data_IF_577385510245
#
_entry.id   IF_577385510245
#
_cell.length_a   1.000
_cell.length_b   1.000
_cell.length_c   1.000
_cell.angle_alpha   90.00
_cell.angle_beta   90.00
_cell.angle_gamma   90.00
#
_symmetry.space_group_name_H-M   'P 1'
#
loop_
_entity.id
_entity.type
_entity.pdbx_description
1 polymer ?
#
# COMPACT_ATOMS: atom_id res chain seq x y z
N UNK A 1 -32.28 -5.33 14.86
CA UNK A 1 -31.54 -5.99 14.70
C UNK A 1 -30.28 -6.35 13.81
N UNK A 2 -29.25 -6.49 14.27
CA UNK A 2 -28.25 -6.63 13.01
C UNK A 2 -27.78 -8.34 12.47
N UNK A 3 -27.66 -8.88 11.83
CA UNK A 3 -27.06 -10.02 11.55
C UNK A 3 -26.63 -10.23 10.00
N UNK A 4 -26.00 -11.69 9.99
CA UNK A 4 -25.50 -11.62 8.93
C UNK A 4 -25.98 -13.19 8.20
N UNK A 5 -26.36 -13.59 7.03
CA UNK A 5 -26.56 -15.02 7.17
C UNK A 5 -24.98 -15.18 6.34
N UNK A 6 -25.10 -17.00 6.14
CA UNK A 6 -23.92 -17.70 6.00
C UNK A 6 -24.09 -19.02 4.77
N UNK A 7 -23.68 -19.35 3.97
CA UNK A 7 -23.80 -20.82 3.06
C UNK A 7 -23.28 -22.09 4.03
N UNK A 8 -23.64 -23.36 3.33
CA UNK A 8 -22.91 -24.50 4.18
C UNK A 8 -21.68 -24.65 4.64
N UNK A 9 -20.89 -23.89 3.72
CA UNK A 9 -19.48 -24.00 3.81
C UNK A 9 -19.35 -22.61 4.82
N UNK A 10 -19.73 -21.67 5.75
CA UNK A 10 -19.37 -20.96 6.52
C UNK A 10 -19.23 -19.58 5.97
N UNK A 11 -19.04 -19.47 4.15
CA UNK A 11 -19.15 -17.99 3.91
C UNK A 11 -20.15 -17.05 4.21
N UNK A 12 -19.80 -15.73 4.73
CA UNK A 12 -20.90 -15.16 4.79
C UNK A 12 -21.57 -14.59 3.12
N UNK A 13 -22.93 -14.43 2.94
CA UNK A 13 -23.74 -14.24 1.91
C UNK A 13 -24.10 -13.12 2.04
N UNK A 14 -24.46 -12.13 3.19
CA UNK A 14 -25.29 -11.00 3.62
C UNK A 14 -25.27 -10.83 4.55
N UNK A 15 -25.65 -9.17 4.88
CA UNK A 15 -25.25 -8.61 6.33
C UNK A 15 -26.82 -7.79 6.09
N UNK A 16 -27.20 -7.82 7.17
CA UNK A 16 -28.58 -7.05 7.28
C UNK A 16 -29.05 -6.24 8.47
N UNK A 17 -29.49 -4.87 8.37
CA UNK A 17 -29.54 -4.34 9.55
C UNK A 17 -31.37 -4.01 9.60
N UNK A 18 -31.99 -5.33 10.05
CA UNK A 18 -33.47 -5.70 10.22
C UNK A 18 -34.50 -6.77 11.05
N UNK A 19 -35.13 -6.57 11.12
CA UNK A 19 -35.64 -8.24 11.88
C UNK A 19 -35.75 -8.96 11.10
N UNK A 20 -35.70 -10.61 11.80
CA UNK A 20 -35.29 -11.64 11.19
C UNK A 20 -36.09 -12.00 9.89
N UNK A 21 -35.58 -11.96 8.95
CA UNK A 21 -36.50 -12.49 7.78
C UNK A 21 -36.93 -13.93 7.66
N UNK A 22 -38.02 -14.84 7.75
CA UNK A 22 -38.18 -16.12 7.85
C UNK A 22 -37.05 -16.81 7.43
N UNK A 23 -36.83 -16.68 5.75
CA UNK A 23 -35.90 -17.82 5.09
C UNK A 23 -34.56 -17.33 5.57
N UNK A 24 -33.72 -16.61 6.80
CA UNK A 24 -32.90 -16.31 7.27
C UNK A 24 -32.94 -17.12 8.37
N UNK A 25 -33.87 -17.44 8.76
CA UNK A 25 -33.77 -18.06 10.16
C UNK A 25 -33.10 -19.65 10.24
N UNK A 26 -32.72 -20.16 9.25
CA UNK A 26 -32.33 -21.39 8.92
C UNK A 26 -30.69 -21.12 8.92
N UNK A 27 -29.99 -20.19 8.45
CA UNK A 27 -28.48 -19.58 8.38
C UNK A 27 -28.28 -18.32 8.55
N UNK A 28 -28.63 -17.90 10.34
CA UNK A 28 -28.01 -16.20 10.91
C UNK A 28 -27.44 -16.20 11.81
N UNK A 29 -26.24 -15.73 12.07
CA UNK A 29 -25.70 -15.07 13.29
C UNK A 29 -26.15 -13.83 13.78
N UNK A 30 -26.48 -13.46 14.76
CA UNK A 30 -26.40 -11.89 15.06
C UNK A 30 -25.25 -11.62 15.20
N UNK A 31 -25.11 -10.30 15.02
CA UNK A 31 -23.51 -9.16 14.92
C UNK A 31 -23.87 -7.91 15.58
N UNK A 32 -23.07 -7.21 15.90
CA UNK A 32 -22.47 -5.88 15.95
C UNK A 32 -22.32 -4.92 15.56
N UNK A 33 -22.40 -3.91 15.73
CA UNK A 33 -22.05 -2.92 14.64
C UNK A 33 -21.03 -2.72 13.66
N UNK A 34 -20.09 -2.95 13.65
CA UNK A 34 -18.29 -3.37 13.77
C UNK A 34 -18.44 -4.41 12.92
N UNK A 35 -19.20 -5.63 13.74
CA UNK A 35 -18.85 -6.94 12.08
C UNK A 35 -20.14 -6.85 11.79
N UNK A 36 -20.75 -6.04 11.47
CA UNK A 36 -22.20 -5.77 10.42
C UNK A 36 -21.12 -5.05 9.59
N UNK A 37 -20.74 -3.66 9.31
CA UNK A 37 -19.95 -2.63 8.46
C UNK A 37 -18.79 -3.64 8.39
N UNK A 38 -18.28 -4.38 8.64
CA UNK A 38 -16.94 -5.06 8.31
C UNK A 38 -17.36 -6.92 7.77
N UNK A 39 -18.23 -6.96 7.64
CA UNK A 39 -18.70 -8.56 7.45
C UNK A 39 -18.12 -9.34 6.69
N UNK A 40 -17.14 -8.59 5.76
CA UNK A 40 -16.60 -9.41 4.45
C UNK A 40 -15.17 -9.64 5.42
N UNK A 41 -14.75 -9.30 6.16
CA UNK A 41 -13.83 -9.71 6.89
C UNK A 41 -13.99 -10.84 7.58
N UNK A 42 -14.84 -11.44 7.64
CA UNK A 42 -15.34 -12.22 8.93
C UNK A 42 -15.98 -13.64 8.19
N UNK A 43 -15.97 -14.85 8.94
CA UNK A 43 -16.86 -15.94 8.31
C UNK A 43 -17.13 -17.00 9.58
N UNK A 44 -18.32 -18.02 9.07
CA UNK A 44 -18.98 -18.42 10.44
C UNK A 44 -17.99 -19.05 10.96
N UNK A 45 -17.98 -19.28 12.31
CA UNK A 45 -17.50 -20.69 13.29
C UNK A 45 -18.06 -21.96 12.70
N UNK A 46 -16.98 -22.60 12.88
CA UNK A 46 -17.95 -24.00 12.96
C UNK A 46 -18.87 -24.14 13.71
N UNK A 47 -19.30 -24.17 14.87
CA UNK A 47 -20.25 -23.81 15.18
C UNK A 47 -21.41 -23.09 15.13
N UNK A 48 -21.08 -22.46 14.35
CA UNK A 48 -22.66 -21.54 13.34
C UNK A 48 -23.08 -20.73 14.41
N UNK A 49 -22.46 -20.22 15.50
CA UNK A 49 -23.13 -19.41 16.47
C UNK A 49 -22.10 -18.09 16.65
N UNK A 50 -20.90 -17.81 15.88
CA UNK A 50 -20.26 -16.83 15.92
C UNK A 50 -19.55 -17.14 14.96
N UNK A 51 -18.74 -15.61 14.71
CA UNK A 51 -17.75 -14.92 14.05
C UNK A 51 -16.17 -15.07 13.99
N UNK A 52 -15.50 -15.87 13.45
CA UNK A 52 -14.01 -15.77 12.77
C UNK A 52 -13.49 -14.38 12.45
N UNK A 53 -12.71 -13.61 12.52
CA UNK A 53 -11.88 -12.55 11.40
C UNK A 53 -11.27 -13.43 10.78
N UNK A 54 -10.93 -13.26 9.04
CA UNK A 54 -10.24 -13.70 8.46
C UNK A 54 -8.87 -13.12 8.19
N UNK A 55 -7.45 -13.72 8.23
CA UNK A 55 -6.68 -12.80 8.09
C UNK A 55 -6.71 -11.35 7.00
N UNK A 56 -6.41 -10.39 7.72
CA UNK A 56 -6.30 -9.36 6.55
C UNK A 56 -5.80 -9.85 5.62
N UNK A 57 -6.63 -9.97 4.51
CA UNK A 57 -5.34 -9.74 2.80
C UNK A 57 -4.87 -8.50 2.29
N UNK A 58 -3.56 -8.97 2.46
CA UNK A 58 -3.22 -7.76 2.28
C UNK A 58 -3.12 -7.04 1.10
N UNK A 59 -3.29 -5.57 0.75
CA UNK A 59 -3.94 -5.01 -0.62
C UNK A 59 -2.72 -5.51 -1.93
N UNK A 60 -3.15 -6.22 -3.12
CA UNK A 60 -2.27 -6.03 -3.83
C UNK A 60 -1.03 -5.11 -4.03
N UNK A 61 0.12 -5.48 -3.78
CA UNK A 61 1.20 -4.43 -4.03
C UNK A 61 1.46 -4.03 -5.28
N UNK A 62 0.83 -2.81 -5.65
CA UNK A 62 1.05 -2.29 -7.10
C UNK A 62 2.17 -2.23 -7.61
N UNK A 63 2.89 -2.50 -8.63
CA UNK A 63 4.09 -2.47 -9.56
C UNK A 63 4.29 -0.67 -8.95
N UNK A 64 5.63 -0.61 -8.66
CA UNK A 64 5.96 0.30 -8.99
C UNK A 64 5.86 1.68 -10.12
N UNK A 65 5.55 2.67 -10.28
CA UNK A 65 5.72 2.97 -11.87
C UNK A 65 7.15 3.47 -12.17
N UNK A 66 7.18 3.15 -13.42
CA UNK A 66 8.52 3.13 -13.97
C UNK A 66 8.77 4.45 -14.18
N UNK A 67 8.37 5.59 -13.93
CA UNK A 67 9.06 6.85 -13.73
C UNK A 67 8.33 7.62 -13.06
N UNK A 68 8.52 8.75 -12.64
CA UNK A 68 7.49 9.72 -11.50
C UNK A 68 8.44 11.28 -11.93
N UNK A 69 7.44 12.18 -12.02
CA UNK A 69 8.26 13.67 -11.59
C UNK A 69 9.41 14.13 -10.85
N UNK A 70 10.12 14.55 -11.27
CA UNK A 70 11.60 14.43 -10.42
C UNK A 70 11.55 15.27 -9.28
N UNK A 71 10.43 16.05 -9.22
CA UNK A 71 9.85 17.27 -8.45
C UNK A 71 9.35 16.26 -7.18
N UNK A 72 8.00 15.09 -7.64
CA UNK A 72 7.70 14.47 -6.66
C UNK A 72 8.76 13.55 -5.60
N UNK A 73 9.26 13.53 -6.73
CA UNK A 73 10.88 12.30 -6.09
C UNK A 73 11.58 13.41 -4.77
N UNK A 74 12.12 14.16 -5.09
CA UNK A 74 12.27 15.29 -4.20
C UNK A 74 12.03 15.39 -3.33
N UNK A 75 10.21 16.02 -3.28
CA UNK A 75 9.33 15.94 -2.08
C UNK A 75 9.39 14.80 -1.40
N UNK A 76 9.13 13.51 -2.05
CA UNK A 76 9.54 12.55 -1.15
C UNK A 76 10.93 12.16 -0.25
N UNK A 77 12.22 12.34 -0.71
CA UNK A 77 13.02 12.79 -0.35
C UNK A 77 12.86 13.56 0.83
N UNK A 78 12.08 15.01 0.97
CA UNK A 78 12.03 15.71 1.90
C UNK A 78 11.24 15.03 2.97
N UNK A 79 10.20 14.34 2.92
CA UNK A 79 9.28 13.78 3.88
C UNK A 79 9.90 12.54 4.34
N UNK A 80 11.19 12.08 3.94
CA UNK A 80 11.90 11.48 4.64
C UNK A 80 12.77 11.07 5.09
N UNK A 81 13.41 12.70 5.25
CA UNK A 81 14.34 13.07 5.75
C UNK A 81 15.61 12.68 4.72
N UNK A 82 15.44 12.42 3.85
CA UNK A 82 17.29 12.07 3.07
C UNK A 82 17.40 12.66 2.00
N UNK A 83 16.81 13.95 1.45
CA UNK A 83 16.98 15.05 0.18
C UNK A 83 18.56 15.37 0.72
N UNK A 84 19.06 16.04 1.57
CA UNK A 84 20.20 16.36 2.19
C UNK A 84 21.45 15.06 1.66
N UNK A 85 21.27 14.24 2.17
CA UNK A 85 22.09 12.74 2.30
C UNK A 85 21.73 12.22 0.59
N UNK A 86 20.94 12.40 -0.34
CA UNK A 86 21.27 12.47 -1.72
C UNK A 86 21.79 13.26 -2.86
N UNK A 87 21.48 14.44 -2.21
CA UNK A 87 22.63 15.49 -2.86
C UNK A 87 23.93 15.62 -2.45
N UNK A 88 24.10 15.11 -1.03
CA UNK A 88 25.70 14.87 -0.57
C UNK A 88 26.51 13.65 -1.35
N UNK A 89 25.71 12.54 -1.60
CA UNK A 89 26.04 11.54 -2.33
C UNK A 89 26.53 11.60 -3.81
N UNK A 90 25.66 12.44 -4.25
CA UNK A 90 25.17 13.11 -6.07
C UNK A 90 26.94 13.70 -5.94
N UNK A 91 27.04 14.34 -5.32
CA UNK A 91 28.27 15.64 -5.16
C UNK A 91 29.51 15.11 -4.87
N UNK A 92 29.79 14.03 -3.84
CA UNK A 92 31.15 13.11 -3.87
C UNK A 92 31.31 12.30 -5.09
N UNK A 93 30.09 11.81 -5.87
CA UNK A 93 30.40 11.16 -7.38
C UNK A 93 31.42 11.28 -8.26
N UNK A 94 32.61 10.77 -8.62
CA UNK A 94 33.96 11.18 -8.68
C UNK A 94 33.73 11.20 -10.89
N UNK A 95 34.17 11.08 -11.42
CA UNK A 95 34.30 11.60 -12.76
C UNK A 95 33.32 12.21 -13.79
N UNK A 96 32.99 11.29 -14.90
CA UNK A 96 32.29 11.33 -15.70
C UNK A 96 31.00 11.12 -15.12
N UNK A 97 30.53 10.04 -14.61
CA UNK A 97 29.35 9.62 -13.90
C UNK A 97 29.04 10.53 -12.85
N UNK A 98 29.79 11.11 -11.99
CA UNK A 98 29.16 11.76 -10.90
C UNK A 98 28.89 13.30 -11.39
N UNK A 99 29.47 13.75 -13.02
CA UNK A 99 28.77 15.03 -13.90
C UNK A 99 27.54 14.41 -14.61
N UNK A 100 27.15 13.20 -14.87
CA UNK A 100 25.94 12.58 -15.41
C UNK A 100 25.06 12.38 -14.50
N UNK A 101 25.14 12.63 -13.24
CA UNK A 101 24.32 11.99 -12.15
C UNK A 101 23.76 13.78 -11.52
N UNK A 102 24.71 14.63 -11.13
CA UNK A 102 24.34 15.75 -11.20
C UNK A 102 23.77 16.90 -12.33
N UNK A 103 24.04 16.74 -13.83
CA UNK A 103 23.18 16.95 -15.13
C UNK A 103 21.70 16.06 -14.68
N UNK A 104 21.35 14.76 -14.22
CA UNK A 104 20.62 14.21 -14.31
C UNK A 104 19.32 15.10 -13.26
N UNK A 105 20.11 15.19 -12.15
CA UNK A 105 19.35 15.87 -10.62
C UNK A 105 18.82 16.59 -10.92
N UNK A 106 19.85 17.77 -11.85
CA UNK A 106 18.98 19.50 -11.35
C UNK A 106 18.47 19.64 -12.75
N UNK A 107 18.35 18.35 -14.06
CA UNK A 107 17.55 18.89 -15.38
C UNK A 107 16.62 17.83 -15.86
N UNK A 108 16.51 16.83 -15.24
CA UNK A 108 15.75 15.69 -15.28
C UNK A 108 14.15 16.35 -15.20
N UNK A 109 13.22 16.47 -15.77
CA UNK A 109 12.14 16.54 -15.64
C UNK A 109 11.09 15.35 -14.66
N UNK A 110 11.56 14.00 -15.09
CA UNK A 110 11.07 13.00 -14.87
C UNK A 110 12.40 11.78 -13.96
N UNK A 111 12.29 11.31 -12.45
CA UNK A 111 13.29 10.46 -12.72
C UNK A 111 12.42 8.97 -12.91
N UNK A 112 13.35 8.21 -13.47
CA UNK A 112 13.00 6.59 -14.28
C UNK A 112 13.49 5.64 -13.27
N UNK A 113 12.57 4.53 -12.60
CA UNK A 113 13.29 3.66 -11.67
C UNK A 113 14.38 2.76 -12.50
N UNK A 114 14.30 2.77 -13.57
CA UNK A 114 15.50 2.07 -14.25
C UNK A 114 17.29 2.39 -14.65
N UNK A 115 17.20 4.47 -14.18
CA UNK A 115 18.03 4.76 -14.20
C UNK A 115 19.26 4.56 -13.53
N UNK A 116 20.45 4.60 -14.25
CA UNK A 116 21.63 4.24 -13.18
C UNK A 116 22.09 4.86 -12.30
N UNK A 117 21.62 6.66 -12.11
CA UNK A 117 21.90 7.16 -10.96
C UNK A 117 21.00 6.44 -10.14
N UNK A 118 19.84 6.36 -10.38
CA UNK A 118 18.94 6.18 -9.58
C UNK A 118 19.16 4.94 -8.79
N UNK A 119 19.36 4.03 -9.65
CA UNK A 119 19.99 2.72 -9.07
C UNK A 119 21.19 2.46 -8.19
N UNK A 120 22.23 3.94 -8.25
CA UNK A 120 23.19 3.93 -7.79
C UNK A 120 23.04 4.28 -5.92
N UNK A 121 21.87 5.89 -6.19
CA UNK A 121 21.63 6.44 -5.03
C UNK A 121 20.77 5.95 -4.24
N UNK A 122 20.19 4.98 -4.71
CA UNK A 122 19.04 4.62 -3.67
C UNK A 122 19.87 3.23 -2.46
N UNK A 123 20.41 2.21 -2.96
CA UNK A 123 21.04 1.38 -2.03
C UNK A 123 21.61 2.32 -1.06
N UNK A 124 22.22 3.63 -1.14
CA UNK A 124 22.93 4.35 -0.14
C UNK A 124 21.78 5.35 0.65
N UNK A 125 20.28 5.60 0.61
CA UNK A 125 19.40 5.83 1.09
C UNK A 125 18.69 4.90 1.69
N UNK A 126 18.37 3.64 1.48
CA UNK A 126 17.26 3.11 1.87
C UNK A 126 18.01 1.76 2.96
N UNK A 127 17.73 1.51 3.70
CA UNK A 127 17.95 -0.54 3.85
C UNK A 127 17.96 -1.11 3.18
N UNK A 128 16.48 -1.21 2.59
CA UNK A 128 15.60 -2.32 1.80
C UNK A 128 15.03 -1.74 0.69
N UNK A 129 14.68 -2.37 -0.29
CA UNK A 129 14.07 -2.47 -1.62
C UNK A 129 12.85 -2.21 -1.13
N UNK A 130 12.15 -2.76 0.06
CA UNK A 130 10.89 -2.17 0.22
C UNK A 130 10.40 -0.67 0.85
N UNK A 131 11.59 -0.17 1.22
CA UNK A 131 11.39 1.40 1.99
C UNK A 131 11.81 2.50 0.58
N UNK A 132 12.43 1.46 0.23
CA UNK A 132 12.33 2.35 -1.24
C UNK A 132 11.18 1.63 -2.07
N UNK A 133 10.34 1.06 -2.12
CA UNK A 133 9.07 0.48 -2.99
C UNK A 133 8.12 1.37 -2.32
N UNK A 134 8.24 1.47 -1.32
CA UNK A 134 7.07 2.99 -0.24
C UNK A 134 7.46 4.12 -1.04
N UNK A 135 8.85 4.83 -0.82
CA UNK A 135 8.94 6.22 -1.09
C UNK A 135 8.20 6.58 -2.78
N UNK A 136 9.15 5.49 -3.22
CA UNK A 136 8.78 5.70 -4.84
C UNK A 136 7.23 5.94 -5.14
N UNK A 137 6.96 4.45 -4.72
CA UNK A 137 4.83 4.39 -4.88
C UNK A 137 4.43 5.91 -4.36
N UNK A 138 5.07 6.76 -2.71
CA UNK A 138 4.61 7.46 -2.62
C UNK A 138 4.51 9.00 -3.66
N UNK A 139 5.40 8.98 -3.84
CA UNK A 139 5.91 9.92 -5.06
C UNK A 139 5.31 10.06 -6.60
N UNK A 140 4.80 8.87 -6.31
CA UNK A 140 4.03 8.28 -7.96
C UNK A 140 2.67 8.98 -7.50
N UNK A 141 2.06 8.84 -6.24
CA UNK A 141 1.17 9.52 -6.11
C UNK A 141 0.77 10.91 -5.50
N UNK A 142 1.52 12.05 -5.76
CA UNK A 142 1.87 12.87 -5.29
C UNK A 142 1.23 13.60 -6.53
N UNK A 143 0.16 14.47 -6.64
CA UNK A 143 -0.43 15.77 -6.83
C UNK A 143 0.13 16.72 -6.54
N UNK A 144 1.11 17.31 -7.30
CA UNK A 144 1.89 18.93 -6.37
C UNK A 144 0.77 19.65 -6.62
#
# INVERSE_FOLDING_TARGET
MKYVTYDEDGNLTGSFCQDLHPDHAVAYIEVSEVQQQGWLAYRANDARDGLYQLPAMEAPVMPPAASIPMLNLQLALIDDGKLVQAEAIIAEMPGDDGLRARAYWARAQTARLDNDVVQALWPQLYETDEAFLASWRRAAEMNP
#
